data_IF_315444356424
#
_entry.id   IF_315444356424
#
_cell.length_a   1.000
_cell.length_b   1.000
_cell.length_c   1.000
_cell.angle_alpha   90.00
_cell.angle_beta   90.00
_cell.angle_gamma   90.00
#
_symmetry.space_group_name_H-M   'P 1'
#
loop_
_entity.id
_entity.type
_entity.pdbx_description
1 polymer ?
#
# COMPACT_ATOMS: atom_id res chain seq x y z
N UNK A 1 50.91 -0.81 50.74
CA UNK A 1 49.63 -0.57 51.10
C UNK A 1 48.89 -0.21 49.78
N UNK A 2 48.45 -1.54 49.32
CA UNK A 2 48.13 -1.85 47.80
C UNK A 2 46.58 -1.75 47.94
N UNK A 3 46.05 -0.25 47.29
CA UNK A 3 45.04 0.08 47.31
C UNK A 3 44.16 -0.88 46.28
N UNK A 4 43.45 -2.05 46.57
CA UNK A 4 42.50 -2.44 45.11
C UNK A 4 41.31 -2.11 44.73
N UNK A 5 41.21 -1.28 43.46
CA UNK A 5 40.36 -0.73 43.60
C UNK A 5 39.02 -2.02 42.58
N UNK A 6 37.96 -1.66 43.66
CA UNK A 6 36.81 -2.46 43.30
C UNK A 6 36.11 -2.11 41.89
N UNK A 7 36.22 -2.62 41.07
CA UNK A 7 35.71 -2.25 39.11
C UNK A 7 33.69 -3.04 40.02
N UNK A 8 33.02 -2.14 40.69
CA UNK A 8 31.39 -2.48 40.42
C UNK A 8 31.06 -2.46 38.83
N UNK A 9 30.81 -2.96 38.50
CA UNK A 9 30.41 -3.42 37.76
C UNK A 9 28.69 -3.52 37.46
N UNK A 10 27.73 -2.50 37.09
CA UNK A 10 26.21 -2.58 37.97
C UNK A 10 26.00 -4.05 37.56
N UNK A 11 25.14 -4.85 38.70
CA UNK A 11 24.43 -5.64 38.14
C UNK A 11 23.29 -5.20 37.71
N UNK A 12 23.21 -6.27 36.08
CA UNK A 12 21.77 -6.15 35.35
C UNK A 12 21.00 -7.46 35.84
N UNK A 13 19.37 -7.30 35.38
CA UNK A 13 18.21 -8.44 35.60
C UNK A 13 17.76 -8.31 34.40
N UNK A 14 17.57 -9.48 33.69
CA UNK A 14 17.11 -9.49 32.31
C UNK A 14 15.07 -10.09 32.39
N UNK A 15 14.79 -9.59 31.97
CA UNK A 15 13.47 -9.48 32.00
C UNK A 15 12.61 -9.69 30.04
N UNK A 16 12.09 -11.20 30.06
CA UNK A 16 11.31 -10.79 28.80
C UNK A 16 9.50 -10.32 28.46
N UNK A 17 9.41 -10.03 29.72
CA UNK A 17 8.36 -9.40 29.65
C UNK A 17 7.69 -7.95 29.03
N UNK A 18 8.83 -6.73 28.79
CA UNK A 18 8.73 -6.13 28.18
C UNK A 18 9.32 -6.20 26.86
N UNK A 19 9.45 -7.12 26.35
CA UNK A 19 10.12 -7.43 25.19
C UNK A 19 8.98 -7.58 24.02
N UNK A 20 7.88 -7.34 24.77
CA UNK A 20 6.65 -7.13 23.39
C UNK A 20 6.67 -5.79 22.92
N UNK A 21 7.29 -5.21 23.27
CA UNK A 21 7.27 -3.73 23.09
C UNK A 21 8.37 -3.68 21.78
N UNK A 22 8.98 -3.82 22.08
CA UNK A 22 10.43 -4.37 21.16
C UNK A 22 9.64 -5.21 19.59
N UNK A 23 9.01 -5.80 20.27
CA UNK A 23 8.37 -6.93 18.77
C UNK A 23 7.26 -6.11 17.96
N UNK A 24 6.50 -4.84 18.54
CA UNK A 24 6.03 -4.01 18.19
C UNK A 24 6.64 -3.12 17.14
N UNK A 25 7.92 -2.65 17.18
CA UNK A 25 8.72 -1.86 16.77
C UNK A 25 9.68 -3.19 15.36
N UNK A 26 9.00 -4.19 14.95
CA UNK A 26 9.66 -5.07 14.07
C UNK A 26 8.61 -4.72 12.93
N UNK A 27 9.43 -3.89 11.82
CA UNK A 27 8.08 -3.67 10.48
C UNK A 27 7.37 -4.98 9.88
N UNK A 28 6.08 -5.46 9.53
CA UNK A 28 5.83 -6.13 8.62
C UNK A 28 6.38 -6.64 7.63
N UNK A 29 7.02 -7.93 6.97
CA UNK A 29 7.09 -8.06 5.96
C UNK A 29 6.56 -8.60 4.61
N UNK A 30 5.01 -8.49 5.26
CA UNK A 30 3.89 -8.61 4.05
C UNK A 30 2.86 -7.65 4.61
N UNK A 31 2.20 -7.06 3.39
CA UNK A 31 0.84 -6.44 3.12
C UNK A 31 -0.59 -6.82 4.44
N UNK A 32 -1.25 -6.08 4.70
CA UNK A 32 -1.88 -7.34 5.49
C UNK A 32 -3.13 -7.24 4.51
N UNK A 33 -3.86 -8.20 4.75
CA UNK A 33 -4.95 -7.93 3.90
C UNK A 33 -6.23 -6.11 4.45
N UNK A 34 -7.10 -5.89 3.67
CA UNK A 34 -7.69 -4.84 3.94
C UNK A 34 -8.46 -5.47 5.30
N UNK A 35 -9.35 -4.56 5.83
CA UNK A 35 -10.00 -4.68 7.00
C UNK A 35 -11.62 -5.10 6.56
N UNK A 36 -12.45 -6.00 6.60
CA UNK A 36 -13.76 -5.77 6.24
C UNK A 36 -14.60 -4.51 6.60
N UNK A 37 -15.17 -3.95 6.10
CA UNK A 37 -15.80 -2.62 6.20
C UNK A 37 -17.54 -3.19 5.45
N UNK A 38 -18.38 -2.56 5.62
CA UNK A 38 -19.85 -2.50 5.69
C UNK A 38 -20.10 -1.14 4.58
N UNK A 39 -19.76 -0.83 3.43
CA UNK A 39 -19.87 0.67 2.73
C UNK A 39 -18.06 0.93 2.52
N UNK A 40 -18.09 2.30 2.02
CA UNK A 40 -17.04 2.87 1.77
C UNK A 40 -16.33 3.14 2.87
N UNK A 41 -14.80 2.89 3.26
CA UNK A 41 -14.45 3.67 3.90
C UNK A 41 -14.34 5.33 4.43
N UNK A 42 -13.93 5.91 5.82
CA UNK A 42 -13.66 7.28 5.58
C UNK A 42 -12.85 7.62 4.87
N UNK A 43 -11.80 6.44 4.85
CA UNK A 43 -10.54 7.56 3.74
C UNK A 43 -11.22 7.39 1.83
N UNK A 44 -12.54 7.17 1.50
CA UNK A 44 -12.88 6.87 0.34
C UNK A 44 -12.93 5.67 -0.34
N UNK A 45 -12.04 4.25 0.06
CA UNK A 45 -11.75 3.09 0.02
C UNK A 45 -12.91 2.48 -0.09
N UNK A 46 -13.00 1.44 -1.81
CA UNK A 46 -13.87 0.83 -1.70
C UNK A 46 -13.06 -0.99 -1.80
N UNK A 47 -14.07 -2.21 -1.12
CA UNK A 47 -13.35 -3.01 -1.63
C UNK A 47 -13.79 -3.40 -2.91
N UNK A 48 -12.93 -4.14 -3.39
CA UNK A 48 -13.75 -5.43 -4.93
C UNK A 48 -14.68 -6.11 -4.72
N UNK A 49 -15.61 -5.91 -5.60
CA UNK A 49 -16.92 -6.66 -5.86
C UNK A 49 -16.66 -8.30 -5.00
N UNK A 50 -17.36 -8.86 -4.51
CA UNK A 50 -16.85 -10.46 -3.71
C UNK A 50 -16.92 -11.55 -5.25
N UNK A 51 -18.01 -11.43 -6.12
CA UNK A 51 -17.71 -12.17 -7.09
C UNK A 51 -17.23 -10.53 -8.91
N UNK A 52 -16.72 -11.82 -9.32
CA UNK A 52 -15.98 -11.00 -10.75
C UNK A 52 -16.97 -10.55 -11.30
N UNK A 53 -16.96 -9.51 -12.40
CA UNK A 53 -18.24 -8.88 -12.81
C UNK A 53 -18.20 -9.45 -14.17
N UNK A 54 -19.47 -9.70 -14.94
CA UNK A 54 -19.70 -10.43 -16.12
C UNK A 54 -18.95 -9.45 -17.01
N UNK A 55 -18.05 -9.27 -17.04
CA UNK A 55 -16.85 -8.17 -18.42
C UNK A 55 -16.24 -9.36 -19.02
N UNK A 56 -15.42 -9.43 -19.96
CA UNK A 56 -14.52 -10.10 -20.94
C UNK A 56 -13.14 -9.46 -20.25
N UNK A 57 -12.92 -8.90 -19.49
CA UNK A 57 -11.77 -8.16 -18.93
C UNK A 57 -11.88 -7.97 -17.78
N UNK A 58 -10.35 -8.02 -16.33
CA UNK A 58 -10.34 -8.21 -15.12
C UNK A 58 -9.44 -6.99 -15.08
N UNK A 59 -9.57 -6.39 -14.23
CA UNK A 59 -8.59 -4.94 -13.59
C UNK A 59 -8.06 -5.52 -11.88
N UNK A 60 -7.17 -5.51 -12.02
CA UNK A 60 -6.58 -6.22 -10.62
C UNK A 60 -6.24 -5.39 -9.81
N UNK A 61 -6.60 -5.23 -8.29
CA UNK A 61 -5.77 -3.94 -7.55
C UNK A 61 -4.39 -4.41 -7.47
N UNK A 62 -3.69 -3.29 -6.95
CA UNK A 62 -2.17 -3.27 -6.49
C UNK A 62 -1.80 -3.90 -5.65
N UNK A 63 -0.92 -3.97 -5.24
CA UNK A 63 -0.15 -4.98 -3.95
C UNK A 63 -1.26 -3.78 -2.76
N UNK A 64 -1.21 -2.91 -2.87
CA UNK A 64 -1.69 -1.93 -1.26
C UNK A 64 -3.43 -2.22 -2.16
N UNK A 65 -4.05 -2.62 -2.59
CA UNK A 65 -5.41 -2.61 -2.49
C UNK A 65 -5.67 -1.47 -3.41
N UNK A 66 -5.23 -0.69 -3.89
CA UNK A 66 -6.14 0.17 -4.83
C UNK A 66 -6.28 0.17 -6.36
N UNK A 67 -6.71 0.63 -6.87
CA UNK A 67 -6.95 0.91 -8.11
C UNK A 67 -5.95 1.53 -8.88
N UNK A 68 -5.58 0.10 -10.17
CA UNK A 68 -4.16 0.72 -10.59
C UNK A 68 -4.14 1.65 -11.91
N UNK A 69 -5.14 2.98 -11.63
CA UNK A 69 -5.05 4.33 -12.11
C UNK A 69 -3.83 5.39 -11.69
N UNK A 70 -3.04 5.72 -13.07
CA UNK A 70 -1.72 6.48 -12.41
C UNK A 70 -1.49 7.74 -13.26
N UNK A 71 -1.85 8.70 -13.47
CA UNK A 71 -1.08 10.15 -13.95
C UNK A 71 0.31 9.88 -14.34
N UNK A 72 0.98 9.35 -15.60
CA UNK A 72 2.08 9.71 -16.28
C UNK A 72 2.37 11.28 -16.19
N UNK A 73 3.59 11.46 -15.06
CA UNK A 73 3.95 12.82 -15.72
C UNK A 73 5.03 12.79 -16.37
N UNK A 74 5.52 13.11 -17.82
CA UNK A 74 6.70 13.59 -18.98
C UNK A 74 7.87 14.17 -17.38
N UNK A 75 8.53 13.80 -17.34
CA UNK A 75 9.57 14.14 -16.76
C UNK A 75 10.43 15.53 -17.98
N UNK A 76 10.07 16.72 -17.80
CA UNK A 76 10.62 17.37 -18.98
C UNK A 76 9.40 18.60 -19.28
N UNK A 77 9.69 19.31 -20.02
CA UNK A 77 9.17 20.69 -20.18
C UNK A 77 8.50 20.35 -21.88
N UNK A 78 8.00 19.23 -21.91
CA UNK A 78 7.24 18.96 -22.63
C UNK A 78 5.21 19.03 -22.72
N UNK A 79 5.03 20.00 -22.51
CA UNK A 79 3.46 20.48 -22.20
C UNK A 79 2.99 19.25 -22.97
N UNK A 80 2.15 18.62 -22.64
CA UNK A 80 0.82 18.18 -23.03
C UNK A 80 0.49 16.50 -23.69
N UNK A 81 1.41 15.34 -23.34
CA UNK A 81 1.26 14.01 -22.65
C UNK A 81 1.02 13.86 -21.78
N UNK A 82 -0.39 13.69 -21.00
CA UNK A 82 -0.87 12.78 -19.69
C UNK A 82 -1.06 11.13 -19.92
N UNK A 83 0.16 10.79 -19.45
CA UNK A 83 -1.20 9.10 -19.79
C UNK A 83 -1.78 8.99 -18.42
N UNK A 84 -2.95 7.77 -18.22
CA UNK A 84 -3.25 7.12 -17.33
C UNK A 84 -2.28 6.03 -18.19
N UNK A 85 -2.06 5.11 -16.93
CA UNK A 85 -1.83 3.88 -16.83
C UNK A 85 -3.10 2.40 -16.27
N UNK A 86 -3.49 2.00 -16.46
CA UNK A 86 -4.29 0.99 -16.26
C UNK A 86 -3.31 -0.42 -16.52
N UNK A 87 -2.28 -0.87 -15.21
CA UNK A 87 -2.07 -2.13 -15.39
C UNK A 87 -0.72 -2.10 -14.59
N UNK A 88 0.12 -3.00 -13.99
CA UNK A 88 1.35 -2.89 -13.58
C UNK A 88 1.96 -3.99 -14.90
N UNK A 89 3.88 -3.51 -14.67
CA UNK A 89 4.47 -4.15 -15.76
C UNK A 89 4.38 -5.94 -15.54
N UNK A 90 4.40 -5.95 -16.97
CA UNK A 90 3.85 -7.27 -17.32
C UNK A 90 2.19 -7.62 -17.57
N UNK A 91 1.55 -6.87 -17.44
CA UNK A 91 0.13 -7.39 -18.46
C UNK A 91 -0.02 -5.83 -19.16
N UNK A 92 -1.28 -6.11 -20.12
CA UNK A 92 -2.16 -5.57 -20.60
C UNK A 92 -1.98 -3.80 -20.41
N UNK A 93 -1.80 -3.04 -20.69
CA UNK A 93 -1.60 -1.14 -20.27
C UNK A 93 -2.61 -0.24 -21.83
N UNK A 94 -3.37 -0.09 -20.52
CA UNK A 94 -4.63 1.14 -21.83
C UNK A 94 -3.77 2.31 -21.34
N UNK A 95 -3.54 3.27 -22.48
CA UNK A 95 -2.89 4.29 -22.02
C UNK A 95 -4.11 5.54 -23.13
N UNK A 96 -4.57 6.53 -21.52
CA UNK A 96 -5.58 7.38 -22.15
C UNK A 96 -4.80 8.85 -22.18
N UNK A 97 -4.89 9.59 -22.81
CA UNK A 97 -4.59 10.73 -22.82
C UNK A 97 -5.49 11.81 -22.49
N UNK A 98 -4.85 12.92 -21.42
CA UNK A 98 -5.73 13.50 -20.25
C UNK A 98 -5.38 13.26 -18.88
N UNK A 99 -6.01 14.00 -18.30
CA UNK A 99 -6.60 14.25 -16.38
C UNK A 99 -7.79 13.47 -16.24
N UNK A 100 -7.66 12.32 -16.13
CA UNK A 100 -9.06 11.81 -16.02
C UNK A 100 -9.00 10.42 -15.02
N UNK A 101 -7.59 10.47 -13.31
CA UNK A 101 -7.76 9.41 -13.00
C UNK A 101 -8.61 9.50 -11.56
N UNK A 102 -9.47 10.42 -11.42
CA UNK A 102 -10.15 10.02 -10.59
C UNK A 102 -11.30 9.65 -11.01
N UNK A 103 -11.69 9.82 -12.34
CA UNK A 103 -13.18 9.62 -13.26
C UNK A 103 -12.92 8.04 -13.40
N UNK A 104 -11.99 8.09 -13.78
CA UNK A 104 -11.47 6.48 -14.44
C UNK A 104 -11.46 5.48 -12.57
N UNK A 105 -10.78 6.32 -11.73
CA UNK A 105 -10.72 5.24 -10.50
C UNK A 105 -12.09 4.86 -10.33
N UNK A 106 -13.09 5.57 -9.94
CA UNK A 106 -14.21 5.91 -9.71
C UNK A 106 -15.59 5.14 -10.32
N UNK A 107 -14.98 5.24 -12.00
CA UNK A 107 -16.08 4.09 -13.20
C UNK A 107 -15.30 2.76 -12.68
N UNK A 108 -14.21 2.38 -12.30
CA UNK A 108 -13.80 1.17 -12.36
C UNK A 108 -13.99 0.41 -10.78
N UNK A 109 -14.69 1.43 -9.78
CA UNK A 109 -15.08 0.98 -8.95
C UNK A 109 -15.97 1.00 -8.66
N UNK A 110 -17.15 1.43 -9.61
CA UNK A 110 -18.34 1.38 -9.62
C UNK A 110 -18.68 0.14 -10.23
N UNK A 111 -18.19 -0.23 -11.24
CA UNK A 111 -17.73 -1.94 -11.69
C UNK A 111 -17.20 -3.05 -11.13
N UNK A 112 -17.27 -2.79 -10.02
CA UNK A 112 -16.78 -3.71 -8.74
C UNK A 112 -15.32 -4.53 -8.89
N UNK A 113 -14.58 -3.94 -9.81
CA UNK A 113 -13.24 -4.26 -9.67
C UNK A 113 -12.41 -3.72 -8.70
#
# INVERSE_FOLDING_TARGET
MLITGFNTRQRFVESAEEYRFVERLIPPSRIPVPPKHAGPAPSGWIPPADNPPPLPYMVRRSRMHNIPVYTDRPTGTTSGLWTAHAGQRGHMTIKVKGHFDTELKDWLAGKGF
#
